data_IF_658272178081
#
_entry.id   IF_658272178081
#
_cell.length_a   1.000
_cell.length_b   1.000
_cell.length_c   1.000
_cell.angle_alpha   90.00
_cell.angle_beta   90.00
_cell.angle_gamma   90.00
#
_symmetry.space_group_name_H-M   'P 1'
#
loop_
_entity.id
_entity.type
_entity.pdbx_description
1 polymer ?
#
# COMPACT_ATOMS: atom_id res chain seq x y z
N UNK A 1 6.29 -20.10 -8.20
CA UNK A 1 4.51 -20.09 -7.53
C UNK A 1 5.37 -20.15 -6.29
N UNK A 2 4.81 -19.28 -5.13
CA UNK A 2 4.76 -19.26 -4.17
C UNK A 2 3.78 -18.50 -3.43
N UNK A 3 3.57 -18.95 -2.00
CA UNK A 3 2.59 -18.43 -0.95
C UNK A 3 2.84 -17.17 -0.56
N UNK A 4 1.63 -16.35 -0.61
CA UNK A 4 1.74 -14.95 -0.13
C UNK A 4 2.72 -14.68 0.98
N UNK A 5 2.98 -15.37 2.41
CA UNK A 5 3.20 -15.55 3.58
C UNK A 5 5.30 -15.10 3.30
N UNK A 6 5.03 -16.06 2.32
CA UNK A 6 6.58 -15.72 2.20
C UNK A 6 6.99 -15.28 0.67
N UNK A 7 6.15 -14.00 0.62
CA UNK A 7 6.46 -13.29 -0.81
C UNK A 7 7.60 -12.32 -0.19
N UNK A 8 8.59 -11.74 -0.27
CA UNK A 8 9.66 -10.78 -0.02
C UNK A 8 9.74 -9.80 -1.24
N UNK A 9 10.37 -8.95 -0.64
CA UNK A 9 10.44 -7.52 -1.61
C UNK A 9 11.12 -7.84 -3.24
N UNK A 10 12.17 -9.10 -2.77
CA UNK A 10 12.29 -9.21 -4.47
C UNK A 10 11.95 -10.33 -5.13
N UNK A 11 10.84 -11.05 -5.10
CA UNK A 11 9.78 -11.18 -5.56
C UNK A 11 8.77 -10.17 -6.50
N UNK A 12 8.45 -8.92 -5.69
CA UNK A 12 8.00 -7.64 -6.14
C UNK A 12 8.33 -7.16 -6.89
N UNK A 13 10.39 -7.19 -6.89
CA UNK A 13 10.64 -6.50 -8.15
C UNK A 13 10.70 -7.65 -9.46
N UNK A 14 10.76 -8.97 -9.47
CA UNK A 14 10.64 -10.18 -10.42
C UNK A 14 9.45 -9.82 -10.83
N UNK A 15 8.00 -9.44 -9.89
CA UNK A 15 6.58 -9.06 -10.45
C UNK A 15 6.45 -7.90 -11.37
N UNK A 16 7.52 -7.16 -11.14
CA UNK A 16 7.29 -5.39 -11.63
C UNK A 16 7.69 -5.76 -13.27
N UNK A 17 8.89 -6.11 -12.95
CA UNK A 17 10.31 -6.52 -14.36
C UNK A 17 9.41 -7.49 -15.48
N UNK A 18 8.63 -8.35 -14.63
CA UNK A 18 7.75 -9.11 -15.86
C UNK A 18 6.54 -8.34 -16.44
N UNK A 19 5.97 -7.46 -15.53
CA UNK A 19 4.76 -6.28 -16.06
C UNK A 19 5.61 -5.27 -16.98
N UNK A 20 6.46 -5.16 -16.49
CA UNK A 20 7.53 -3.89 -17.30
C UNK A 20 7.56 -4.27 -19.13
N UNK A 21 7.96 -5.70 -18.83
CA UNK A 21 8.10 -6.42 -20.29
C UNK A 21 6.68 -6.44 -20.90
N UNK A 22 5.53 -6.20 -20.64
CA UNK A 22 4.04 -6.05 -21.03
C UNK A 22 3.76 -5.23 -21.44
N UNK A 23 4.49 -4.15 -21.11
CA UNK A 23 3.68 -2.41 -20.71
C UNK A 23 3.86 -2.23 -22.56
N UNK A 24 3.94 -2.93 -23.82
CA UNK A 24 4.05 -2.51 -24.99
C UNK A 24 3.81 -3.75 -25.79
N UNK A 25 2.76 -4.36 -24.78
CA UNK A 25 1.75 -5.75 -25.38
C UNK A 25 0.72 -5.52 -25.99
N UNK A 26 -0.23 -6.36 -26.61
CA UNK A 26 -1.64 -5.58 -27.23
C UNK A 26 -2.75 -6.42 -26.52
N UNK A 27 -2.41 -6.45 -25.27
CA UNK A 27 -3.43 -7.31 -24.12
C UNK A 27 -4.09 -6.02 -23.44
N UNK A 28 -5.52 -6.18 -23.50
CA UNK A 28 -6.11 -5.21 -22.75
C UNK A 28 -6.05 -4.53 -20.89
N UNK A 29 -5.20 -5.90 -20.94
CA UNK A 29 -5.07 -5.65 -19.04
C UNK A 29 -4.71 -6.64 -18.74
N UNK A 30 -3.63 -7.19 -17.60
CA UNK A 30 -3.24 -7.92 -16.84
C UNK A 30 -3.84 -8.27 -15.27
N UNK A 31 -3.86 -9.62 -15.45
CA UNK A 31 -4.37 -10.11 -14.46
C UNK A 31 -3.08 -10.78 -13.25
N UNK A 32 -3.37 -10.42 -12.19
CA UNK A 32 -1.90 -11.25 -11.23
C UNK A 32 -2.63 -12.36 -10.43
N UNK A 33 -2.74 -13.87 -10.35
CA UNK A 33 -3.15 -14.50 -9.78
C UNK A 33 -2.01 -14.50 -8.19
N UNK A 34 -2.28 -14.02 -7.13
CA UNK A 34 -1.81 -13.61 -5.88
C UNK A 34 -2.59 -14.08 -4.65
N UNK A 35 -1.68 -14.78 -3.78
CA UNK A 35 -2.23 -15.40 -2.38
C UNK A 35 -2.76 -13.85 -1.40
N UNK A 36 -3.68 -14.14 -0.83
CA UNK A 36 -4.29 -13.17 -0.02
C UNK A 36 -3.79 -12.39 1.24
N UNK A 37 -2.81 -12.95 1.77
CA UNK A 37 -2.22 -12.44 3.10
C UNK A 37 -1.34 -11.02 2.96
N UNK A 38 -0.70 -10.73 1.93
CA UNK A 38 0.19 -10.35 1.08
C UNK A 38 0.27 -9.36 -0.33
N UNK A 39 -1.22 -9.57 -0.65
CA UNK A 39 -1.85 -8.55 -1.84
C UNK A 39 -1.47 -7.47 -1.97
N UNK A 40 -2.40 -6.56 -0.50
CA UNK A 40 -1.89 -5.09 -0.37
C UNK A 40 -0.47 -4.51 -0.31
N UNK A 41 0.81 -5.31 0.36
CA UNK A 41 1.71 -4.94 -0.13
C UNK A 41 2.43 -5.10 -1.47
N UNK A 42 2.15 -5.89 -2.12
CA UNK A 42 2.42 -6.26 -3.96
C UNK A 42 1.86 -5.32 -4.32
N UNK A 43 0.79 -5.04 -4.59
CA UNK A 43 0.05 -3.90 -5.39
C UNK A 43 0.79 -2.89 -4.75
N UNK A 44 0.58 -1.91 -3.73
CA UNK A 44 1.37 -1.02 -3.21
C UNK A 44 2.57 -0.67 -3.87
N UNK A 45 3.48 -1.80 -4.33
CA UNK A 45 4.61 -1.72 -4.28
C UNK A 45 4.52 -1.20 -6.07
N UNK A 46 4.11 -2.51 -6.72
CA UNK A 46 3.25 -2.21 -8.09
C UNK A 46 3.20 -0.98 -8.72
N UNK A 47 2.43 -0.28 -7.84
CA UNK A 47 1.54 1.40 -8.24
C UNK A 47 2.91 2.17 -8.37
N UNK A 48 3.77 1.91 -7.08
CA UNK A 48 4.71 3.05 -7.62
C UNK A 48 5.70 2.70 -8.38
N UNK A 49 5.97 1.72 -8.89
CA UNK A 49 7.10 1.13 -9.51
C UNK A 49 6.83 1.20 -11.07
N UNK A 50 5.10 0.91 -11.68
CA UNK A 50 5.22 1.10 -12.56
C UNK A 50 4.16 2.37 -12.75
N UNK A 51 4.83 3.27 -11.92
CA UNK A 51 3.67 4.93 -12.11
C UNK A 51 3.51 5.32 -13.83
N UNK A 52 2.05 5.58 -14.01
CA UNK A 52 1.97 5.41 -15.57
C UNK A 52 2.25 4.30 -16.19
N UNK A 53 1.44 3.33 -15.84
CA UNK A 53 1.45 1.97 -16.77
C UNK A 53 0.46 2.30 -17.55
N UNK A 54 0.70 1.96 -19.05
CA UNK A 54 -0.48 2.27 -20.08
C UNK A 54 -1.90 1.25 -20.04
N UNK A 55 -2.11 0.25 -18.98
CA UNK A 55 -3.00 -0.33 -19.17
C UNK A 55 -3.51 -0.72 -17.62
N UNK A 56 -4.86 -1.44 -17.21
CA UNK A 56 -5.37 -1.86 -15.93
C UNK A 56 -4.03 -3.30 -15.72
N UNK A 57 -3.62 -3.11 -14.40
CA UNK A 57 -3.30 -4.53 -13.45
C UNK A 57 -4.20 -4.96 -12.53
N UNK A 58 -4.58 -5.97 -12.32
CA UNK A 58 -5.32 -6.41 -11.36
C UNK A 58 -4.84 -7.47 -10.86
N UNK A 59 -4.39 -7.65 -9.82
CA UNK A 59 -4.74 -8.53 -8.69
C UNK A 59 -5.79 -9.54 -7.75
N UNK A 60 -5.54 -10.64 -8.14
CA UNK A 60 -6.71 -11.51 -7.58
C UNK A 60 -6.68 -12.51 -7.13
N UNK A 61 -7.55 -12.94 -6.24
CA UNK A 61 -7.04 -14.32 -5.58
C UNK A 61 -8.26 -14.63 -4.75
N UNK A 62 -8.38 -15.85 -3.82
CA UNK A 62 -9.53 -16.41 -3.43
C UNK A 62 -9.53 -16.39 -1.71
N UNK A 63 -10.28 -16.37 -0.87
CA UNK A 63 -10.24 -16.43 0.41
C UNK A 63 -10.72 -18.14 0.74
N UNK A 64 -11.08 -18.63 0.07
CA UNK A 64 -11.38 -20.17 0.07
C UNK A 64 -10.94 -20.83 -0.97
N UNK A 65 -9.82 -22.14 -1.04
CA UNK A 65 -9.19 -22.91 -2.06
C UNK A 65 -10.13 -23.02 -2.97
N UNK A 66 -9.65 -22.90 -4.09
CA UNK A 66 -9.97 -23.20 -5.53
C UNK A 66 -10.71 -24.46 -5.99
N UNK A 67 -10.48 -25.43 -4.88
CA UNK A 67 -10.35 -26.90 -4.74
C UNK A 67 -12.03 -27.22 -4.09
N UNK A 68 -12.68 -26.08 -3.64
CA UNK A 68 -14.16 -26.51 -3.08
C UNK A 68 -15.00 -25.70 -4.04
N UNK A 69 -16.02 -26.59 -4.01
CA UNK A 69 -17.55 -25.94 -4.63
C UNK A 69 -17.77 -24.24 -4.25
N UNK A 70 -17.77 -24.11 -2.54
CA UNK A 70 -17.72 -22.98 -2.51
C UNK A 70 -16.46 -21.45 -2.83
N UNK A 71 -15.50 -22.05 -3.50
CA UNK A 71 -14.74 -20.95 -3.56
C UNK A 71 -14.88 -19.75 -4.50
N UNK A 72 -14.68 -18.70 -3.48
CA UNK A 72 -14.77 -17.30 -4.53
C UNK A 72 -13.81 -17.13 -5.64
N UNK A 73 -12.71 -17.70 -5.59
CA UNK A 73 -11.78 -17.75 -7.10
C UNK A 73 -12.33 -17.11 -8.67
N UNK A 74 -13.69 -18.12 -8.84
CA UNK A 74 -13.95 -18.19 -10.06
C UNK A 74 -14.73 -16.50 -10.23
N UNK A 75 -15.51 -16.27 -9.40
CA UNK A 75 -16.08 -15.18 -9.65
C UNK A 75 -15.12 -13.74 -9.34
N UNK A 76 -14.45 -13.61 -8.57
CA UNK A 76 -13.55 -12.94 -8.49
C UNK A 76 -12.33 -12.72 -9.64
N UNK A 77 -11.85 -13.69 -10.45
CA UNK A 77 -11.47 -13.76 -11.26
C UNK A 77 -12.27 -13.25 -12.88
N UNK A 78 -13.28 -13.32 -12.93
CA UNK A 78 -14.69 -12.73 -13.58
C UNK A 78 -14.99 -11.51 -13.40
N UNK A 79 -15.09 -11.29 -12.43
CA UNK A 79 -14.99 -9.72 -12.50
C UNK A 79 -13.56 -8.92 -12.61
N UNK A 80 -12.38 -9.49 -12.09
CA UNK A 80 -11.17 -8.76 -12.45
C UNK A 80 -11.12 -8.82 -14.00
N UNK A 81 -11.97 -9.30 -14.89
CA UNK A 81 -11.28 -9.32 -16.38
C UNK A 81 -12.65 -8.52 -16.54
N UNK A 82 -13.82 -8.56 -16.16
CA UNK A 82 -14.94 -7.41 -16.45
C UNK A 82 -14.39 -6.43 -16.12
N UNK A 83 -13.66 -6.19 -15.21
CA UNK A 83 -13.10 -4.86 -14.89
C UNK A 83 -11.97 -4.17 -16.03
N UNK A 84 -10.99 -5.17 -16.33
CA UNK A 84 -10.20 -4.75 -17.11
C UNK A 84 -10.87 -4.50 -18.59
N UNK A 85 -11.47 -5.10 -19.16
CA UNK A 85 -12.44 -4.48 -20.17
C UNK A 85 -13.25 -3.25 -20.42
N UNK A 86 -13.72 -2.96 -19.23
CA UNK A 86 -15.05 -2.10 -19.13
C UNK A 86 -14.63 -0.82 -18.39
N UNK A 87 -13.43 -0.86 -17.55
CA UNK A 87 -13.13 0.24 -16.88
C UNK A 87 -12.74 1.81 -17.79
N UNK A 88 -11.74 0.53 -18.65
CA UNK A 88 -10.56 2.34 -19.25
C UNK A 88 -9.76 2.73 -18.38
N UNK A 89 -9.44 2.13 -17.38
CA UNK A 89 -8.54 3.19 -16.42
C UNK A 89 -7.05 2.40 -16.34
N UNK A 90 -6.42 3.25 -15.92
CA UNK A 90 -4.93 2.70 -15.97
C UNK A 90 -4.57 2.77 -14.43
N UNK A 91 -3.79 1.68 -13.79
CA UNK A 91 -3.77 1.57 -12.61
C UNK A 91 -3.15 -0.11 -12.07
N UNK A 92 -2.79 -0.17 -10.75
CA UNK A 92 -3.22 -1.20 -10.34
C UNK A 92 -4.57 -1.51 -8.89
N UNK A 93 -4.68 -2.34 -8.99
CA UNK A 93 -6.08 -3.04 -8.57
C UNK A 93 -6.31 -4.06 -7.78
N UNK A 94 -6.36 -4.19 -6.92
CA UNK A 94 -7.35 -5.68 -6.19
C UNK A 94 -8.65 -5.27 -6.16
N UNK A 95 -8.73 -6.85 -6.83
CA UNK A 95 -10.30 -7.26 -7.56
C UNK A 95 -10.77 -8.55 -6.59
N UNK A 96 -11.46 -8.31 -5.49
CA UNK A 96 -12.34 -9.54 -4.43
C UNK A 96 -13.49 -9.18 -4.29
N UNK A 97 -13.97 -9.73 -3.47
CA UNK A 97 -15.65 -9.65 -3.64
C UNK A 97 -15.99 -8.77 -2.53
N UNK A 98 -17.38 -7.91 -3.05
CA UNK A 98 -17.52 -6.92 -2.32
C UNK A 98 -18.29 -7.16 -0.68
N UNK A 99 -18.86 -8.14 -0.99
CA UNK A 99 -20.16 -8.80 0.12
C UNK A 99 -19.61 -10.66 0.34
N UNK A 100 -20.51 -11.16 1.61
CA UNK A 100 -20.28 -12.55 1.70
C UNK A 100 -20.84 -13.11 0.90
N UNK A 101 -21.70 -12.32 -0.22
CA UNK A 101 -22.21 -13.30 -1.41
C UNK A 101 -21.67 -13.08 -2.30
N UNK A 102 -22.37 -13.81 -3.57
CA UNK A 102 -21.79 -13.99 -4.54
C UNK A 102 -22.55 -13.36 -5.77
N UNK A 103 -22.53 -11.95 -5.48
CA UNK A 103 -23.33 -11.06 -5.92
C UNK A 103 -22.71 -9.98 -6.96
N UNK A 104 -21.26 -9.68 -6.36
CA UNK A 104 -20.75 -8.49 -6.88
C UNK A 104 -18.68 -8.74 -6.82
N UNK A 105 -17.76 -8.48 -6.97
CA UNK A 105 -16.98 -8.06 -7.10
C UNK A 105 -16.32 -6.67 -6.68
N UNK A 106 -15.39 -6.24 -5.62
CA UNK A 106 -15.27 -4.69 -5.57
C UNK A 106 -13.87 -5.10 -6.02
N UNK A 107 -13.43 -3.46 -6.76
CA UNK A 107 -11.97 -3.35 -7.25
C UNK A 107 -11.66 -1.98 -6.56
N UNK A 108 -10.37 -2.68 -5.86
CA UNK A 108 -9.70 -1.51 -5.19
C UNK A 108 -8.84 -0.94 -5.70
N UNK A 109 -8.39 0.55 -5.40
CA UNK A 109 -7.00 0.84 -5.66
C UNK A 109 -5.91 0.27 -4.84
N UNK A 110 -4.98 0.11 -5.64
CA UNK A 110 -3.57 -1.09 -5.00
C UNK A 110 -2.95 -0.20 -3.43
N UNK A 111 -3.02 1.20 -3.92
CA UNK A 111 -2.49 1.55 -2.33
C UNK A 111 -3.40 2.44 -1.05
N UNK A 112 -4.80 2.09 -1.30
CA UNK A 112 -5.78 2.02 -0.85
C UNK A 112 -6.67 0.89 -0.26
N UNK A 113 -6.05 -0.38 -0.09
CA UNK A 113 -6.98 -1.55 -0.24
C UNK A 113 -5.96 -1.90 1.30
N UNK A 114 -6.56 -3.00 2.15
CA UNK A 114 -6.49 -3.60 3.35
C UNK A 114 -7.18 -4.71 3.48
N UNK A 115 -6.29 -6.18 3.60
CA UNK A 115 -7.29 -7.17 4.03
C UNK A 115 -7.62 -7.00 5.88
N UNK A 116 -8.82 -6.64 5.51
CA UNK A 116 -9.25 -6.43 7.04
C UNK A 116 -10.06 -7.47 7.79
N UNK A 117 -10.32 -8.67 7.18
CA UNK A 117 -10.35 -9.65 7.82
C UNK A 117 -9.85 -11.02 7.63
N UNK A 118 -9.68 -11.98 8.46
CA UNK A 118 -8.89 -13.16 8.35
C UNK A 118 -9.22 -14.06 7.36
N UNK A 119 -10.70 -14.26 7.46
CA UNK A 119 -10.91 -15.30 6.81
C UNK A 119 -12.19 -14.98 5.49
N UNK A 120 -13.07 -13.87 5.57
CA UNK A 120 -14.41 -13.64 4.71
C UNK A 120 -13.75 -13.27 3.37
N UNK A 121 -14.89 -13.46 2.70
CA UNK A 121 -14.41 -13.32 1.07
C UNK A 121 -14.35 -11.91 0.99
N UNK A 122 -15.52 -10.90 1.35
CA UNK A 122 -15.19 -9.56 1.40
C UNK A 122 -13.95 -8.67 2.54
N UNK A 123 -12.56 -9.90 2.70
CA UNK A 123 -11.81 -9.59 3.29
C UNK A 123 -10.94 -8.27 3.53
N UNK A 124 -11.11 -7.85 2.02
CA UNK A 124 -10.23 -6.76 1.15
C UNK A 124 -11.21 -5.20 1.29
N UNK A 125 -11.18 -4.50 1.98
CA UNK A 125 -11.45 -2.84 2.01
C UNK A 125 -10.59 -2.05 1.66
N UNK A 126 -11.43 -0.94 1.09
CA UNK A 126 -10.65 0.42 0.73
C UNK A 126 -10.95 1.18 1.91
N UNK A 127 -9.93 1.49 2.79
CA UNK A 127 -9.29 2.68 3.59
C UNK A 127 -9.84 3.64 3.41
N UNK A 128 -10.94 3.98 4.31
CA UNK A 128 -11.22 5.78 4.39
C UNK A 128 -12.68 5.32 2.97
N UNK A 129 -12.95 4.83 2.18
CA UNK A 129 -13.55 5.45 1.66
C UNK A 129 -14.30 3.96 0.86
N UNK A 130 -15.32 4.21 -0.24
CA UNK A 130 -16.06 3.61 -1.30
C UNK A 130 -14.99 2.60 -1.93
N UNK A 131 -14.81 1.33 -2.02
CA UNK A 131 -14.13 0.66 -2.98
C UNK A 131 -14.31 1.94 -4.86
N UNK A 132 -13.18 1.49 -5.45
CA UNK A 132 -13.00 2.80 -6.47
C UNK A 132 -14.13 2.29 -7.35
N UNK A 133 -14.30 0.71 -7.72
CA UNK A 133 -15.29 0.11 -8.52
C UNK A 133 -16.00 -1.02 -7.77
N UNK A 134 -17.04 -1.39 -8.46
CA UNK A 134 -18.08 -2.24 -8.51
C UNK A 134 -18.69 -2.94 -9.64
N UNK A 135 -18.54 -4.15 -9.47
CA UNK A 135 -18.87 -4.95 -10.59
C UNK A 135 -19.75 -6.02 -9.78
N UNK A 136 -21.14 -5.58 -10.64
CA UNK A 136 -22.10 -6.22 -10.24
C UNK A 136 -22.55 -6.80 -11.49
N UNK A 137 -23.21 -8.05 -11.51
CA UNK A 137 -23.22 -8.71 -13.06
C UNK A 137 -22.83 -8.00 -14.29
N UNK A 138 -23.30 -7.02 -15.00
CA UNK A 138 -23.05 -6.55 -16.44
C UNK A 138 -22.57 -4.98 -15.91
N UNK A 139 -22.90 -4.74 -14.81
CA UNK A 139 -22.67 -2.95 -14.41
C UNK A 139 -21.13 -2.52 -13.45
N UNK A 140 -20.79 -1.63 -14.52
CA UNK A 140 -19.67 -0.70 -13.84
C UNK A 140 -20.25 -0.10 -12.58
N UNK A 141 -20.18 -0.19 -11.50
CA UNK A 141 -20.39 0.98 -10.70
C UNK A 141 -18.92 1.75 -10.48
N UNK A 142 -18.93 3.01 -10.97
CA UNK A 142 -17.47 3.94 -10.54
C UNK A 142 -17.31 4.64 -9.39
N UNK A 143 -17.11 4.53 -8.23
CA UNK A 143 -16.79 5.38 -6.92
C UNK A 143 -15.61 6.61 -7.13
N UNK A 144 -14.66 6.20 -7.73
CA UNK A 144 -13.10 6.85 -7.91
C UNK A 144 -13.39 7.63 -8.49
N UNK A 145 -13.52 8.95 -9.21
CA UNK A 145 -13.17 10.03 -10.17
C UNK A 145 -11.38 10.08 -10.41
N UNK A 146 -11.29 10.67 -11.58
CA UNK A 146 -9.77 11.01 -12.17
C UNK A 146 -9.20 9.34 -12.06
N UNK A 147 -8.02 10.27 -12.16
CA UNK A 147 -6.71 9.24 -13.06
C UNK A 147 -6.38 8.87 -11.65
N UNK A 148 -5.93 7.54 -11.70
CA UNK A 148 -4.98 6.73 -10.55
C UNK A 148 -3.33 7.16 -10.62
N UNK A 149 -2.88 7.46 -11.70
CA UNK A 149 -1.42 7.84 -11.50
C UNK A 149 -1.17 9.40 -11.45
N UNK A 150 -0.65 10.09 -11.02
CA UNK A 150 -0.47 11.47 -10.80
C UNK A 150 0.47 12.05 -11.85
N UNK A 151 1.46 11.05 -12.35
CA UNK A 151 1.67 11.38 -13.42
C UNK A 151 1.61 10.63 -14.56
N UNK A 152 1.58 11.79 -15.58
CA UNK A 152 0.77 11.10 -16.76
C UNK A 152 1.91 10.56 -17.79
N UNK A 153 3.64 10.13 -18.07
CA UNK A 153 3.81 9.31 -18.58
C UNK A 153 4.38 8.27 -18.06
N UNK A 154 4.69 6.92 -18.45
CA UNK A 154 5.13 5.98 -17.91
C UNK A 154 6.48 6.07 -17.84
N UNK A 155 7.15 5.64 -17.03
CA UNK A 155 8.39 5.93 -16.15
C UNK A 155 8.93 4.72 -15.29
N UNK A 156 9.04 3.70 -15.44
CA UNK A 156 9.29 2.52 -14.28
C UNK A 156 10.16 2.56 -13.44
N UNK A 157 10.40 2.82 -12.76
CA UNK A 157 11.19 2.69 -11.34
C UNK A 157 11.36 1.73 -10.48
N UNK A 158 11.86 0.73 -11.40
CA UNK A 158 11.73 -0.96 -10.34
C UNK A 158 13.34 -1.24 -9.55
N UNK A 159 13.46 -0.28 -8.23
CA UNK A 159 14.15 -0.34 -7.18
C UNK A 159 13.59 -0.03 -6.02
N UNK A 160 14.28 -0.59 -4.82
CA UNK A 160 13.74 -0.68 -3.37
C UNK A 160 14.79 -0.95 -3.02
N UNK A 161 14.74 -0.32 -1.59
CA UNK A 161 15.84 -0.67 -0.41
C UNK A 161 14.94 -0.75 0.93
N UNK A 162 15.33 -2.30 1.44
CA UNK A 162 14.58 -2.74 2.17
C UNK A 162 14.85 -2.49 3.43
N UNK A 163 15.77 -1.81 4.22
CA UNK A 163 16.38 -1.17 4.84
C UNK A 163 15.30 -0.07 5.81
N UNK A 164 14.21 -0.62 5.56
CA UNK A 164 12.72 0.16 6.25
C UNK A 164 12.44 -0.74 7.59
N UNK A 165 11.57 -0.15 8.41
CA UNK A 165 11.06 -0.47 9.63
C UNK A 165 9.88 0.16 9.64
N UNK A 166 8.98 -1.03 9.87
CA UNK A 166 7.81 -0.63 10.60
C UNK A 166 7.53 -0.66 12.00
N UNK A 167 7.28 0.56 13.09
CA UNK A 167 6.87 0.41 14.32
C UNK A 167 5.93 0.40 14.57
N UNK A 168 5.03 -0.62 15.07
CA UNK A 168 3.65 -0.09 15.82
C UNK A 168 3.93 0.08 16.99
N UNK A 169 3.99 1.55 17.70
CA UNK A 169 3.42 2.03 18.93
C UNK A 169 2.68 1.53 19.63
N UNK A 170 2.82 0.89 21.08
CA UNK A 170 1.94 0.64 22.50
C UNK A 170 2.39 1.39 22.92
N UNK A 171 1.63 1.51 24.41
CA UNK A 171 1.77 1.72 25.86
C UNK A 171 3.07 0.70 26.07
N UNK A 172 3.40 1.46 26.66
CA UNK A 172 4.93 0.48 27.07
C UNK A 172 5.83 -0.10 26.27
N UNK A 173 5.85 0.47 25.05
CA UNK A 173 6.76 0.15 24.08
C UNK A 173 8.50 0.13 24.28
N UNK A 174 8.80 -1.20 24.66
CA UNK A 174 10.27 -0.83 25.17
C UNK A 174 11.31 -0.14 23.77
N UNK A 175 11.99 1.53 23.85
CA UNK A 175 12.77 2.10 23.22
C UNK A 175 13.62 1.58 22.67
N UNK A 176 14.63 0.22 23.56
CA UNK A 176 15.52 -0.75 23.04
C UNK A 176 15.52 -1.31 21.70
N UNK A 177 14.38 -1.54 21.34
CA UNK A 177 13.70 -2.08 20.33
C UNK A 177 13.79 -1.05 19.06
N UNK A 178 13.59 0.14 19.50
CA UNK A 178 13.95 0.82 17.98
C UNK A 178 15.56 1.58 18.29
N UNK A 179 16.00 1.17 19.52
CA UNK A 179 17.39 1.70 19.30
C UNK A 179 18.40 0.57 18.76
N UNK A 180 17.94 -0.90 18.43
CA UNK A 180 18.59 -1.62 17.98
C UNK A 180 18.29 -1.58 16.08
N UNK A 181 17.27 -1.23 16.26
CA UNK A 181 17.06 -0.63 14.37
C UNK A 181 17.60 -0.10 13.88
N UNK A 182 17.99 1.34 14.95
CA UNK A 182 18.86 2.29 14.73
C UNK A 182 20.42 1.40 14.26
N UNK A 183 21.01 0.95 15.20
CA UNK A 183 22.19 0.31 15.09
C UNK A 183 22.75 -0.31 14.06
N UNK A 184 21.26 -1.30 13.10
CA UNK A 184 21.32 -2.16 12.14
C UNK A 184 21.39 -1.02 11.00
N UNK A 185 21.20 -0.04 11.03
CA UNK A 185 21.17 1.30 10.15
C UNK A 185 20.41 1.12 9.12
N UNK A 186 18.83 0.78 9.30
CA UNK A 186 18.36 1.49 9.14
C UNK A 186 18.22 2.94 9.10
N UNK A 187 17.79 2.83 7.08
CA UNK A 187 17.58 4.46 6.49
C UNK A 187 16.43 5.07 6.57
N UNK A 188 15.13 4.51 7.59
CA UNK A 188 14.07 4.78 7.37
C UNK A 188 12.76 4.10 8.15
N UNK A 189 12.04 4.80 8.56
CA UNK A 189 11.29 4.09 9.82
C UNK A 189 9.72 4.97 9.75
N UNK A 190 9.00 4.02 9.77
CA UNK A 190 7.72 4.27 9.61
C UNK A 190 6.97 4.10 11.09
N UNK A 191 6.16 4.90 11.24
CA UNK A 191 5.96 4.67 13.36
C UNK A 191 4.07 4.61 12.82
N UNK A 192 4.04 3.39 13.38
CA UNK A 192 2.23 3.50 13.15
C UNK A 192 2.16 3.79 14.48
N UNK A 193 2.04 5.45 15.04
CA UNK A 193 1.29 6.16 16.06
C UNK A 193 -0.02 6.19 16.33
N UNK A 194 -0.19 6.38 17.91
CA UNK A 194 -1.65 6.19 18.40
C UNK A 194 -2.10 7.49 17.96
N UNK A 195 -3.59 7.42 17.38
CA UNK A 195 -4.87 8.26 17.26
C UNK A 195 -4.07 9.68 16.02
N UNK A 196 -3.90 10.95 16.40
CA UNK A 196 -3.74 11.69 15.34
C UNK A 196 -2.03 11.83 14.75
N UNK A 197 -1.39 10.46 15.23
CA UNK A 197 0.38 10.24 14.94
C UNK A 197 1.33 10.76 16.19
N UNK A 198 0.88 10.10 17.55
CA UNK A 198 1.98 10.29 18.42
C UNK A 198 2.55 8.72 18.94
N UNK A 199 3.57 9.08 19.61
CA UNK A 199 4.40 8.33 20.02
C UNK A 199 4.58 8.88 21.91
N UNK A 200 5.08 8.16 22.59
CA UNK A 200 5.51 8.37 23.72
C UNK A 200 6.90 8.99 24.02
N UNK A 201 7.03 9.93 25.01
CA UNK A 201 8.49 10.37 25.48
C UNK A 201 9.63 9.76 25.29
N UNK A 202 9.06 8.58 26.08
CA UNK A 202 10.11 7.48 26.52
C UNK A 202 11.49 7.45 24.60
N UNK A 203 10.46 7.27 23.79
CA UNK A 203 10.99 7.56 22.18
C UNK A 203 11.53 8.86 21.85
N UNK A 204 11.25 9.96 22.17
CA UNK A 204 11.98 11.15 21.49
C UNK A 204 13.28 11.39 21.65
N UNK A 205 14.48 10.49 22.65
CA UNK A 205 15.82 11.16 22.34
C UNK A 205 16.28 9.82 21.36
N UNK A 206 15.81 9.07 21.11
CA UNK A 206 16.16 7.90 19.72
C UNK A 206 15.39 8.70 18.26
N UNK A 207 14.40 9.30 18.65
CA UNK A 207 13.88 9.48 17.10
C UNK A 207 15.13 11.03 17.23
N UNK A 208 15.11 11.99 18.53
CA UNK A 208 16.26 13.18 17.93
C UNK A 208 17.66 12.72 17.64
N UNK A 209 18.05 11.96 17.50
CA UNK A 209 19.61 10.77 17.16
C UNK A 209 19.17 10.04 16.15
N UNK A 210 17.70 9.51 15.60
CA UNK A 210 17.72 8.92 14.03
C UNK A 210 17.38 10.28 12.73
N UNK A 211 17.34 11.73 13.36
CA UNK A 211 17.54 12.74 12.80
C UNK A 211 18.54 13.07 12.07
N UNK A 212 19.67 13.11 13.43
CA UNK A 212 21.19 13.35 13.42
C UNK A 212 21.98 12.28 12.48
N UNK A 213 21.21 10.93 12.51
CA UNK A 213 21.46 9.97 11.71
C UNK A 213 20.99 9.96 10.46
N UNK A 214 20.68 10.73 10.13
CA UNK A 214 19.92 11.39 8.50
C UNK A 214 19.45 10.14 7.94
N UNK A 215 18.24 9.37 9.21
CA UNK A 215 17.25 8.50 8.78
C UNK A 215 15.80 9.55 8.66
N UNK A 216 14.87 9.27 7.65
CA UNK A 216 13.80 9.33 7.60
C UNK A 216 12.45 8.81 8.49
N UNK A 217 11.80 9.91 9.06
CA UNK A 217 11.30 8.80 10.48
C UNK A 217 9.81 9.87 9.91
N UNK A 218 8.98 8.48 9.51
CA UNK A 218 7.83 8.82 9.05
C UNK A 218 6.52 8.15 10.05
N UNK A 219 4.92 9.29 9.78
CA UNK A 219 4.21 8.86 10.98
C UNK A 219 2.87 8.64 10.06
N UNK A 220 2.27 7.26 10.79
CA UNK A 220 0.92 6.82 10.15
C UNK A 220 0.35 6.86 11.51
N UNK A 221 -0.93 6.27 11.73
CA UNK A 221 -2.06 6.01 12.91
C UNK A 221 -2.20 4.49 12.49
N UNK A 222 -2.05 4.13 14.06
CA UNK A 222 -3.03 2.56 14.65
C UNK A 222 -4.28 2.73 14.27
N UNK A 223 -5.60 3.67 14.15
CA UNK A 223 -6.31 4.14 13.18
C UNK A 223 -6.86 3.70 12.04
N UNK A 224 -7.68 2.51 11.61
CA UNK A 224 -7.81 2.17 10.71
C UNK A 224 -8.12 3.19 9.52
N UNK A 225 -8.70 4.16 9.61
CA UNK A 225 -8.84 5.03 9.04
C UNK A 225 -8.93 6.60 9.80
N UNK A 226 -8.81 7.69 8.80
CA UNK A 226 -8.18 9.27 9.59
C UNK A 226 -7.59 9.69 8.65
N UNK A 227 -6.74 10.63 9.23
CA UNK A 227 -5.87 11.19 9.01
C UNK A 227 -4.60 11.39 9.90
N UNK A 228 -3.34 11.66 10.43
CA UNK A 228 -2.53 11.95 11.22
C UNK A 228 -2.67 13.72 11.05
N UNK A 229 -2.73 13.92 11.98
CA UNK A 229 -3.04 15.75 12.46
C UNK A 229 -1.92 16.41 13.31
N UNK A 230 -0.56 16.18 13.08
CA UNK A 230 0.40 16.24 14.56
C UNK A 230 0.67 17.75 15.20
N UNK A 231 -0.23 18.40 13.96
CA UNK A 231 -0.13 19.98 14.62
C UNK A 231 -1.30 20.14 15.56
N UNK A 232 -1.91 20.08 16.42
CA UNK A 232 -2.89 19.75 17.08
C UNK A 232 -2.84 19.73 18.72
N UNK A 233 -1.70 18.54 19.27
CA UNK A 233 -1.54 18.52 20.09
C UNK A 233 0.11 19.06 20.10
N UNK A 234 0.34 19.53 21.56
CA UNK A 234 2.05 20.06 21.61
C UNK A 234 3.07 18.91 21.20
N UNK A 235 2.78 17.67 21.93
CA UNK A 235 3.37 16.27 21.44
C UNK A 235 3.31 16.12 19.87
N UNK A 236 2.82 16.00 19.01
CA UNK A 236 2.52 15.92 17.65
C UNK A 236 3.37 17.32 17.05
N UNK A 237 3.43 18.42 17.60
CA UNK A 237 4.09 19.57 17.56
C UNK A 237 5.91 18.85 18.02
N UNK A 238 5.99 18.47 18.85
CA UNK A 238 7.46 18.37 19.47
C UNK A 238 7.83 17.07 18.75
N UNK A 239 7.72 15.75 18.14
CA UNK A 239 7.67 14.82 17.36
C UNK A 239 8.28 15.52 15.76
N UNK A 240 7.16 16.77 15.24
CA UNK A 240 7.53 17.31 14.01
C UNK A 240 8.82 17.98 13.96
N UNK A 241 9.62 18.40 15.36
CA UNK A 241 10.46 19.16 15.40
C UNK A 241 11.41 18.07 15.73
N UNK A 242 11.20 17.30 16.05
CA UNK A 242 12.13 16.03 16.17
C UNK A 242 12.61 15.54 14.56
N UNK A 243 11.52 15.86 13.58
CA UNK A 243 11.84 15.07 12.19
C UNK A 243 10.99 14.42 12.30
N UNK A 244 10.16 14.39 12.42
CA UNK A 244 9.43 13.20 12.53
C UNK A 244 8.13 13.23 11.24
N UNK A 245 7.88 13.19 10.05
CA UNK A 245 7.05 14.23 8.83
C UNK A 245 5.91 12.50 9.04
N UNK A 246 4.65 13.89 8.67
CA UNK A 246 3.07 12.92 9.15
C UNK A 246 2.94 12.55 7.64
N UNK A 247 2.63 11.50 7.29
CA UNK A 247 2.26 10.96 6.18
C UNK A 247 0.56 10.83 5.52
N UNK A 248 -0.11 12.03 6.21
CA UNK A 248 -1.61 12.11 6.21
C UNK A 248 -2.50 10.79 6.38
N UNK A 249 -3.44 10.51 5.52
CA UNK A 249 -3.84 9.32 5.91
C UNK A 249 -3.76 7.94 4.85
N UNK A 250 -2.42 7.75 4.42
CA UNK A 250 -1.39 7.05 3.76
C UNK A 250 -1.76 5.60 5.14
N UNK A 251 -2.05 4.68 4.56
CA UNK A 251 -2.01 3.19 5.45
C UNK A 251 -0.49 2.53 5.57
N UNK A 252 -0.56 2.35 6.76
CA UNK A 252 1.09 2.40 7.13
C UNK A 252 1.54 1.06 6.38
N UNK A 253 1.02 -0.05 6.36
CA UNK A 253 1.64 -0.88 5.03
C UNK A 253 2.11 -0.24 3.52
N UNK A 254 1.36 0.40 3.10
CA UNK A 254 1.42 1.11 2.23
C UNK A 254 2.91 2.20 2.39
N UNK A 255 2.59 2.71 3.16
CA UNK A 255 4.07 3.75 3.80
C UNK A 255 4.90 3.36 3.86
N UNK A 256 5.21 1.78 4.62
CA UNK A 256 6.61 1.05 4.26
C UNK A 256 7.08 0.59 3.17
N UNK A 257 5.92 -0.03 2.23
CA UNK A 257 6.06 0.10 0.96
C UNK A 257 6.98 0.80 0.15
N UNK A 258 5.93 2.11 -0.18
CA UNK A 258 6.16 3.47 -0.35
C UNK A 258 7.87 4.03 0.29
N UNK A 259 8.20 3.89 1.27
CA UNK A 259 9.75 4.17 1.76
C UNK A 259 10.71 3.08 1.14
N UNK A 260 10.65 2.11 0.95
CA UNK A 260 11.40 1.11 0.51
C UNK A 260 11.65 1.00 -0.99
N UNK A 261 10.39 1.87 -2.02
CA UNK A 261 10.25 2.13 -3.22
C UNK A 261 11.54 3.87 -3.65
N UNK A 262 10.81 4.62 -1.91
CA UNK A 262 11.73 5.57 -2.40
C UNK A 262 13.06 5.32 -1.91
N UNK A 263 13.36 5.00 -1.06
CA UNK A 263 14.96 4.92 -0.91
C UNK A 263 15.67 4.24 -2.06
N UNK A 264 15.19 3.21 -3.13
CA UNK A 264 15.87 2.48 -4.05
C UNK A 264 15.82 3.25 -5.05
N UNK A 265 15.54 4.47 -5.26
CA UNK A 265 14.89 5.42 -6.37
C UNK A 265 14.99 6.49 -6.45
N UNK A 266 15.21 7.29 -5.31
CA UNK A 266 15.27 8.64 -4.54
C UNK A 266 15.60 8.88 -3.31
N UNK A 267 16.85 8.04 -2.93
CA UNK A 267 16.88 8.22 -1.35
C UNK A 267 17.66 9.47 -0.33
N UNK A 268 17.79 10.55 -1.51
CA UNK A 268 18.46 11.71 -1.18
C UNK A 268 17.24 12.74 -0.55
N UNK A 269 15.80 12.70 -1.53
CA UNK A 269 14.34 13.39 -1.42
C UNK A 269 13.64 12.55 -0.82
N UNK A 270 14.20 11.83 -0.27
CA UNK A 270 12.95 10.25 0.46
C UNK A 270 11.68 11.28 1.42
N UNK A 271 11.76 12.59 1.87
CA UNK A 271 10.64 12.95 2.53
C UNK A 271 10.11 13.60 1.58
N UNK A 272 10.52 14.62 0.08
CA UNK A 272 9.77 14.77 -0.71
C UNK A 272 8.85 13.88 -1.41
N UNK A 273 9.32 12.82 -1.92
CA UNK A 273 9.20 11.30 -2.28
C UNK A 273 7.85 10.94 -1.74
N UNK A 274 7.50 10.76 0.09
CA UNK A 274 6.81 10.34 0.48
C UNK A 274 5.51 11.41 0.56
N UNK A 275 5.77 12.83 0.15
CA UNK A 275 4.60 13.27 0.73
C UNK A 275 4.06 13.91 -0.55
N UNK A 276 4.52 13.66 -1.95
CA UNK A 276 4.45 13.48 -3.24
C UNK A 276 3.37 12.53 -3.58
N UNK A 277 1.69 12.94 -4.26
CA UNK A 277 1.32 11.80 -4.40
C UNK A 277 1.64 10.80 -5.74
N UNK A 278 1.72 9.73 -5.25
CA UNK A 278 2.26 9.35 -6.93
C UNK A 278 1.41 8.26 -7.28
N UNK A 279 0.43 7.24 -6.86
CA UNK A 279 -0.53 6.31 -7.30
C UNK A 279 -1.46 6.81 -6.63
N UNK A 280 -2.08 7.86 -6.25
CA UNK A 280 -3.68 7.96 -5.02
C UNK A 280 -3.47 7.18 -3.85
N UNK A 281 -2.51 6.86 -3.26
CA UNK A 281 -2.12 6.50 -1.83
C UNK A 281 -2.78 7.36 -0.95
N UNK A 282 -3.17 8.43 -1.04
CA UNK A 282 -3.52 9.46 0.43
C UNK A 282 -4.64 10.68 -0.42
N UNK A 283 -4.99 11.13 0.36
CA UNK A 283 -5.86 12.52 -0.22
C UNK A 283 -5.07 13.49 0.43
N UNK A 284 -5.15 14.26 -0.59
CA UNK A 284 -4.75 15.71 -0.58
C UNK A 284 -5.95 16.87 0.37
#
# INVERSE_FOLDING_TARGET
>A
SEYSENITPEHWLKIAQKLDSLAKSDYKGILVAHGTDTMQYTAAFLSFALSGFPKPIVLVGSQRSSDRPSSDAALNLIGAAKFIVRSNMNGVFVAMHNSENDDDTACHLGTRVRKNHTSKRNAFETVGAKPAFIISQDTLIQNFPGPYYKQKDYTPKISLDSKVALIKYHPGYDPKMFEYILDQKYKAIIFEGTGLGHIGKSMYDLVKRAKQENVFLGMTSQCLDGQVNMAVYESGRDLMNFGIVPLSNMISEIALVKAMWALGTDAKNISNTMLVNVASEFTE
#
